data_IF_882166539872
#
_entry.id   IF_882166539872
#
_cell.length_a   1.000
_cell.length_b   1.000
_cell.length_c   1.000
_cell.angle_alpha   90.00
_cell.angle_beta   90.00
_cell.angle_gamma   90.00
#
_symmetry.space_group_name_H-M   'P 1'
#
loop_
_entity.id
_entity.type
_entity.pdbx_description
1 polymer ?
#
# COMPACT_ATOMS: atom_id res chain seq x y z
N UNK A 1 13.10 1.99 46.63
CA UNK A 1 11.92 1.01 46.73
C UNK A 1 12.67 -0.61 47.01
N UNK A 2 12.79 -1.07 46.60
CA UNK A 2 14.09 -3.20 46.90
C UNK A 2 14.12 -2.73 48.60
N UNK A 3 14.86 -1.67 49.01
CA UNK A 3 15.31 -1.80 50.10
C UNK A 3 14.43 -1.57 51.62
N UNK A 4 12.98 -1.44 51.12
CA UNK A 4 11.97 -0.78 52.21
C UNK A 4 11.15 -2.07 52.88
N UNK A 5 11.09 -3.02 51.28
CA UNK A 5 10.54 -4.77 50.83
C UNK A 5 11.75 -5.54 51.80
N UNK A 6 12.78 -5.77 51.73
CA UNK A 6 13.77 -6.16 52.34
C UNK A 6 13.57 -6.02 53.77
N UNK A 7 13.85 -5.06 53.96
CA UNK A 7 13.59 -5.12 55.50
C UNK A 7 12.37 -5.11 56.32
N UNK A 8 11.24 -5.47 55.60
CA UNK A 8 10.32 -5.44 56.23
C UNK A 8 10.23 -7.20 56.30
N UNK A 9 10.80 -7.52 55.09
CA UNK A 9 10.71 -9.48 55.00
C UNK A 9 11.42 -10.24 56.02
N UNK A 10 12.79 -9.52 56.15
CA UNK A 10 13.46 -9.89 57.55
C UNK A 10 13.07 -9.69 59.03
N UNK A 11 11.87 -8.44 59.26
CA UNK A 11 11.43 -8.68 60.56
C UNK A 11 10.50 -9.82 60.74
N UNK A 12 9.51 -10.04 59.48
CA UNK A 12 8.39 -11.16 59.37
C UNK A 12 9.11 -12.75 59.94
N UNK A 13 10.17 -12.62 58.86
CA UNK A 13 10.70 -14.08 59.28
C UNK A 13 11.23 -14.16 60.76
N UNK A 14 11.38 -13.10 61.52
CA UNK A 14 11.83 -13.49 62.67
C UNK A 14 10.54 -13.61 63.82
N UNK A 15 9.73 -13.25 63.43
CA UNK A 15 8.46 -13.36 64.12
C UNK A 15 7.51 -14.73 63.92
N UNK A 16 7.86 -15.65 63.75
CA UNK A 16 7.38 -16.92 62.93
C UNK A 16 6.10 -16.60 62.17
N UNK A 17 5.97 -15.85 61.31
CA UNK A 17 4.43 -15.18 61.03
C UNK A 17 4.90 -15.80 59.22
N UNK A 18 5.37 -16.63 59.02
CA UNK A 18 5.67 -17.43 57.31
C UNK A 18 4.35 -16.89 56.79
N UNK A 19 2.88 -17.19 56.89
CA UNK A 19 1.75 -17.05 56.07
C UNK A 19 1.59 -15.36 55.81
N UNK A 20 2.16 -14.88 56.49
CA UNK A 20 1.98 -13.27 56.14
C UNK A 20 2.99 -13.03 55.07
N UNK A 21 3.88 -13.29 55.40
CA UNK A 21 5.10 -13.37 54.61
C UNK A 21 4.66 -14.05 53.33
N UNK A 22 4.42 -14.91 53.03
CA UNK A 22 3.84 -15.74 51.98
C UNK A 22 2.71 -14.51 50.77
N UNK A 23 1.74 -14.05 51.69
CA UNK A 23 0.88 -12.72 51.27
C UNK A 23 1.43 -11.44 50.89
N UNK A 24 2.40 -11.42 51.42
CA UNK A 24 2.91 -10.28 50.84
C UNK A 24 3.95 -10.22 49.46
N UNK A 25 4.85 -11.49 49.89
CA UNK A 25 5.42 -11.84 48.65
C UNK A 25 4.70 -12.31 47.32
N UNK A 26 3.41 -12.87 47.04
CA UNK A 26 2.56 -13.18 45.84
C UNK A 26 1.83 -11.84 45.51
N UNK A 27 1.58 -10.81 46.71
CA UNK A 27 0.92 -9.44 46.12
C UNK A 27 2.32 -8.48 45.15
N UNK A 28 3.58 -8.59 45.66
CA UNK A 28 4.93 -7.80 45.03
C UNK A 28 4.74 -8.55 43.68
N UNK A 29 4.66 -10.05 43.61
CA UNK A 29 5.03 -10.55 42.02
C UNK A 29 3.99 -10.34 41.27
N UNK A 30 2.58 -10.03 41.87
CA UNK A 30 1.17 -9.70 41.46
C UNK A 30 1.45 -8.35 40.75
N UNK A 31 1.72 -7.43 41.40
CA UNK A 31 2.33 -5.85 41.13
C UNK A 31 3.08 -5.99 39.75
N UNK A 32 3.78 -6.52 40.41
CA UNK A 32 5.17 -6.76 38.88
C UNK A 32 4.58 -7.12 37.97
N UNK A 33 4.03 -8.28 37.55
CA UNK A 33 3.46 -8.72 36.64
C UNK A 33 2.44 -7.61 35.58
N UNK A 34 1.63 -7.19 36.75
CA UNK A 34 0.69 -6.16 36.01
C UNK A 34 1.26 -5.07 35.63
N UNK A 35 2.57 -4.56 36.11
CA UNK A 35 3.34 -3.28 35.64
C UNK A 35 3.79 -3.73 34.11
N UNK A 36 4.39 -5.27 34.21
CA UNK A 36 4.84 -5.33 32.67
C UNK A 36 3.94 -5.75 31.38
N UNK A 37 3.29 -6.26 31.72
CA UNK A 37 1.66 -6.28 31.37
C UNK A 37 1.71 -5.21 30.94
N UNK A 38 1.14 -4.24 31.37
CA UNK A 38 0.64 -2.44 31.38
C UNK A 38 2.63 -2.23 30.33
N UNK A 39 3.28 -2.41 30.54
CA UNK A 39 3.85 -2.00 29.54
C UNK A 39 4.03 -2.61 28.42
N UNK A 40 3.96 -3.80 28.03
CA UNK A 40 3.81 -4.67 26.54
C UNK A 40 2.63 -3.83 26.46
N UNK A 41 1.24 -4.12 27.03
CA UNK A 41 0.23 -3.34 26.27
C UNK A 41 0.38 -2.20 25.64
N UNK A 42 1.45 -0.90 26.30
CA UNK A 42 1.38 0.60 25.95
C UNK A 42 2.56 -0.25 24.71
N UNK A 43 3.18 -1.11 24.53
CA UNK A 43 3.93 -1.07 23.29
C UNK A 43 3.12 -1.16 22.14
N UNK A 44 2.34 -2.70 22.40
CA UNK A 44 1.64 -3.23 21.37
C UNK A 44 0.63 -2.34 20.83
N UNK A 45 -0.09 -1.58 21.54
CA UNK A 45 -0.52 -0.28 21.28
C UNK A 45 0.48 0.95 20.53
N UNK A 46 1.16 0.85 20.47
CA UNK A 46 2.07 2.23 19.89
C UNK A 46 2.65 1.31 18.43
N UNK A 47 2.81 0.49 18.28
CA UNK A 47 3.11 -0.14 17.50
C UNK A 47 1.86 -0.66 16.36
N UNK A 48 0.87 -1.14 16.53
CA UNK A 48 -0.46 -1.19 16.04
C UNK A 48 -0.83 -0.09 15.61
N UNK A 49 -0.82 1.19 16.03
CA UNK A 49 -0.55 2.32 16.08
C UNK A 49 0.39 3.25 14.88
N UNK A 50 1.32 2.44 14.82
CA UNK A 50 2.68 2.71 13.41
C UNK A 50 2.09 2.37 12.52
N UNK A 51 1.89 0.69 12.68
CA UNK A 51 1.20 -0.01 11.43
C UNK A 51 -0.12 0.63 10.42
N UNK A 52 -0.85 1.50 11.36
CA UNK A 52 -2.36 1.93 11.18
C UNK A 52 -1.20 3.25 10.16
N UNK A 53 -0.72 3.80 10.79
CA UNK A 53 -0.29 4.80 10.04
C UNK A 53 0.38 5.14 8.61
N UNK A 54 1.24 3.74 8.78
CA UNK A 54 1.73 3.16 7.28
C UNK A 54 0.79 2.69 6.51
N UNK A 55 -0.53 2.32 6.93
CA UNK A 55 -1.12 1.35 6.21
C UNK A 55 -2.14 2.83 5.30
N UNK A 56 -2.50 3.76 6.09
CA UNK A 56 -3.17 4.79 5.65
C UNK A 56 -2.57 5.45 4.54
N UNK A 57 -0.93 5.75 4.51
CA UNK A 57 -0.14 6.77 3.98
C UNK A 57 -0.17 5.41 2.74
N UNK A 58 -0.28 3.99 2.75
CA UNK A 58 0.48 3.49 1.55
C UNK A 58 -1.57 3.21 0.57
N UNK A 59 -2.30 3.02 1.48
CA UNK A 59 -3.52 3.53 0.68
C UNK A 59 -3.81 4.51 0.00
N UNK A 60 -3.28 5.59 0.93
CA UNK A 60 -3.51 7.19 -0.16
C UNK A 60 -2.39 7.39 -0.94
N UNK A 61 -1.41 6.58 -1.49
CA UNK A 61 -0.47 6.63 -2.33
C UNK A 61 -0.77 5.69 -3.71
N UNK A 62 -1.20 4.62 -3.00
CA UNK A 62 -1.73 3.48 -4.12
C UNK A 62 -2.76 3.76 -4.89
N UNK A 63 -4.22 4.79 -3.42
CA UNK A 63 -5.02 5.58 -4.58
C UNK A 63 -4.50 6.58 -5.58
N UNK A 64 -3.37 7.61 -5.15
CA UNK A 64 -3.33 9.00 -6.17
C UNK A 64 -2.37 8.32 -7.60
N UNK A 65 -1.38 6.59 -7.29
CA UNK A 65 -1.03 6.05 -8.03
C UNK A 65 -1.91 5.73 -9.42
N UNK A 66 -3.28 4.76 -8.67
CA UNK A 66 -4.20 4.35 -9.53
C UNK A 66 -5.14 5.28 -10.36
N UNK A 67 -5.13 6.84 -9.74
CA UNK A 67 -5.95 7.90 -10.22
C UNK A 67 -4.91 8.29 -11.57
N UNK A 68 -3.23 8.38 -11.36
CA UNK A 68 -2.74 8.83 -12.13
C UNK A 68 -2.93 8.09 -13.62
N UNK A 69 -2.87 6.19 -13.25
CA UNK A 69 -2.93 5.43 -14.64
C UNK A 69 -4.33 5.25 -15.24
N UNK A 70 -5.42 5.87 -14.76
CA UNK A 70 -6.84 5.88 -14.83
C UNK A 70 -6.42 7.63 -16.34
N UNK A 71 -6.00 7.98 -15.43
CA UNK A 71 -5.67 9.70 -16.25
C UNK A 71 -4.37 8.83 -18.15
N UNK A 72 -4.03 8.59 -17.53
CA UNK A 72 -2.84 7.59 -19.02
C UNK A 72 -3.63 6.95 -19.14
N UNK A 73 -4.77 6.00 -18.50
CA UNK A 73 -5.78 5.39 -19.40
C UNK A 73 -6.50 5.66 -20.62
N UNK A 74 -7.01 6.94 -20.17
CA UNK A 74 -7.73 7.92 -20.50
C UNK A 74 -7.43 8.67 -22.02
N UNK A 75 -6.44 9.03 -22.23
CA UNK A 75 -5.58 9.55 -22.60
C UNK A 75 -5.09 9.04 -23.91
N UNK A 76 -4.75 8.02 -23.21
CA UNK A 76 -4.02 6.31 -24.42
C UNK A 76 -5.60 6.21 -25.52
N UNK A 77 -6.65 5.96 -24.49
CA UNK A 77 -8.12 5.64 -25.11
C UNK A 77 -8.21 6.35 -26.21
N UNK A 78 -8.61 8.01 -26.00
CA UNK A 78 -8.89 8.99 -26.78
C UNK A 78 -7.88 9.03 -28.03
N UNK A 79 -6.80 8.83 -27.84
CA UNK A 79 -5.49 8.57 -28.97
C UNK A 79 -5.93 7.69 -29.75
N UNK A 80 -6.15 6.80 -29.32
CA UNK A 80 -6.29 5.19 -30.34
C UNK A 80 -7.68 5.75 -30.66
N UNK A 81 -8.71 5.93 -30.31
CA UNK A 81 -10.03 6.29 -30.97
C UNK A 81 -9.48 7.45 -32.26
N UNK A 82 -8.63 8.58 -32.30
CA UNK A 82 -8.42 9.32 -32.74
C UNK A 82 -7.69 8.61 -34.42
N UNK A 83 -6.71 7.86 -33.64
CA UNK A 83 -5.75 7.21 -34.45
C UNK A 83 -6.73 6.22 -35.24
N UNK A 84 -7.43 5.55 -35.32
CA UNK A 84 -8.80 4.59 -35.76
C UNK A 84 -9.17 5.69 -36.78
N UNK A 85 -10.05 6.86 -36.33
CA UNK A 85 -10.73 7.64 -37.44
C UNK A 85 -9.65 7.72 -38.22
N UNK A 86 -8.62 8.37 -38.28
CA UNK A 86 -7.90 8.73 -38.93
C UNK A 86 -7.16 8.05 -40.32
N UNK A 87 -7.04 6.60 -39.43
CA UNK A 87 -6.41 5.16 -40.12
C UNK A 87 -7.92 4.92 -41.31
N UNK A 88 -9.24 5.17 -41.18
CA UNK A 88 -10.17 4.32 -41.28
C UNK A 88 -10.54 5.76 -42.71
N UNK A 89 -10.16 7.49 -42.33
CA UNK A 89 -10.46 8.07 -43.48
C UNK A 89 -9.63 8.00 -44.37
N UNK A 90 -8.14 7.83 -44.29
CA UNK A 90 -6.79 7.53 -44.78
C UNK A 90 -7.12 6.19 -46.11
N UNK A 91 -8.18 5.11 -45.56
CA UNK A 91 -8.15 3.39 -46.11
C UNK A 91 -9.19 4.57 -47.33
N UNK A 92 -9.90 5.26 -46.99
CA UNK A 92 -11.37 5.78 -47.57
C UNK A 92 -11.24 7.10 -48.86
N UNK A 93 -9.91 7.39 -48.26
CA UNK A 93 -9.53 8.15 -49.69
C UNK A 93 -8.75 7.26 -50.95
N UNK A 94 -8.42 6.33 -50.32
CA UNK A 94 -7.74 5.06 -51.12
C UNK A 94 -8.70 4.76 -51.99
N UNK A 95 -10.05 4.52 -51.59
CA UNK A 95 -10.82 3.19 -52.43
C UNK A 95 -12.00 4.12 -52.97
N UNK A 96 -12.20 5.48 -53.36
CA UNK A 96 -12.24 6.42 -53.91
C UNK A 96 -11.30 6.60 -55.69
N UNK A 97 -11.57 6.13 -56.49
CA UNK A 97 -10.40 6.22 -57.56
C UNK A 97 -9.80 7.59 -58.44
N UNK A 98 -9.28 8.37 -56.73
CA UNK A 98 -8.67 9.85 -57.28
C UNK A 98 -6.85 9.45 -56.77
N UNK A 99 -6.55 7.98 -57.29
CA UNK A 99 -5.57 7.65 -56.75
C UNK A 99 -4.24 8.50 -57.39
N UNK A 100 -4.47 9.18 -59.07
CA UNK A 100 -3.46 10.19 -59.74
C UNK A 100 -3.51 11.75 -59.19
N UNK A 101 -4.88 12.07 -57.98
CA UNK A 101 -4.99 13.48 -57.79
C UNK A 101 -4.63 13.14 -56.01
N UNK A 102 -4.04 12.94 -55.17
CA UNK A 102 -4.11 12.55 -53.66
C UNK A 102 -2.27 12.75 -54.17
N UNK A 103 -1.77 13.75 -53.93
CA UNK A 103 -0.19 14.33 -53.68
C UNK A 103 0.44 13.23 -52.13
N UNK A 104 2.03 12.79 -52.68
CA UNK A 104 2.20 12.17 -51.69
C UNK A 104 2.91 13.17 -50.52
N UNK A 105 2.67 14.25 -50.59
CA UNK A 105 2.94 14.94 -49.15
C UNK A 105 1.71 14.53 -48.44
N UNK A 106 0.37 14.51 -49.08
CA UNK A 106 -0.93 14.40 -48.03
C UNK A 106 -0.68 13.22 -47.97
N UNK A 107 -0.70 11.78 -48.20
CA UNK A 107 -0.29 10.31 -47.52
C UNK A 107 1.01 10.37 -46.52
N UNK A 108 2.47 11.01 -46.52
CA UNK A 108 2.80 11.17 -45.60
C UNK A 108 2.25 12.16 -44.21
N UNK A 109 2.08 13.39 -44.45
CA UNK A 109 1.23 13.97 -43.39
C UNK A 109 0.03 12.99 -42.61
N UNK A 110 -1.00 12.57 -42.98
CA UNK A 110 -1.88 10.93 -43.12
C UNK A 110 -0.86 10.42 -42.18
N UNK A 111 -0.44 9.74 -42.52
CA UNK A 111 0.51 9.02 -41.64
C UNK A 111 1.10 8.73 -40.55
N UNK A 112 2.05 10.10 -41.13
CA UNK A 112 2.92 10.64 -39.70
C UNK A 112 1.29 11.15 -38.95
N UNK A 113 0.63 11.15 -39.18
CA UNK A 113 -0.73 12.01 -38.27
C UNK A 113 -1.17 10.34 -37.22
N UNK A 114 -1.27 9.86 -37.97
CA UNK A 114 -1.98 8.25 -37.68
C UNK A 114 -0.72 7.30 -36.69
N UNK A 115 0.66 7.26 -37.51
CA UNK A 115 1.25 6.30 -36.84
C UNK A 115 2.54 7.02 -35.68
N UNK A 116 2.51 8.32 -36.33
CA UNK A 116 3.55 9.38 -35.56
C UNK A 116 3.74 9.56 -33.81
N UNK A 117 1.98 9.12 -33.80
CA UNK A 117 2.04 10.14 -32.06
C UNK A 117 1.93 8.74 -31.39
N UNK A 118 2.17 7.80 -31.11
CA UNK A 118 2.20 6.78 -30.23
C UNK A 118 2.13 7.48 -28.78
N UNK A 119 1.31 7.03 -28.04
CA UNK A 119 1.17 7.90 -26.47
C UNK A 119 1.74 6.60 -25.52
N UNK A 120 3.21 6.83 -24.63
CA UNK A 120 3.48 6.34 -24.05
C UNK A 120 2.67 5.67 -23.06
N UNK A 121 2.55 4.57 -22.87
CA UNK A 121 1.34 3.61 -22.25
C UNK A 121 1.22 2.66 -21.11
N UNK A 122 2.74 3.11 -20.34
CA UNK A 122 3.60 2.82 -19.00
C UNK A 122 2.98 3.09 -17.60
N UNK A 123 2.11 2.44 -17.36
CA UNK A 123 1.45 2.36 -15.70
C UNK A 123 1.96 2.96 -15.00
N UNK A 124 1.80 3.44 -14.05
CA UNK A 124 2.81 3.49 -12.87
C UNK A 124 2.78 2.44 -11.91
N UNK A 125 3.71 1.95 -11.28
CA UNK A 125 3.68 0.94 -10.47
C UNK A 125 4.39 0.97 -9.35
N UNK A 126 4.95 2.03 -9.20
CA UNK A 126 6.51 2.29 -8.27
C UNK A 126 5.83 2.14 -6.64
N UNK A 127 4.53 2.95 -6.46
CA UNK A 127 4.01 2.49 -5.00
C UNK A 127 3.47 1.33 -4.65
N UNK A 128 2.93 0.25 -5.75
CA UNK A 128 2.57 -1.02 -5.38
C UNK A 128 3.77 -1.85 -5.55
N UNK A 129 5.34 -1.85 -6.71
CA UNK A 129 6.44 -2.40 -5.98
C UNK A 129 6.97 -1.89 -4.85
N UNK A 130 7.00 -0.10 -3.88
CA UNK A 130 7.36 -0.28 -2.72
C UNK A 130 6.84 -1.53 -1.85
N UNK A 131 5.28 -1.29 -1.93
CA UNK A 131 4.40 -1.84 -1.11
C UNK A 131 4.70 -3.09 -1.25
N UNK A 132 4.64 -4.08 -1.99
CA UNK A 132 5.23 -5.16 -2.05
C UNK A 132 6.58 -5.36 -2.01
N UNK A 133 7.93 -4.97 -2.27
CA UNK A 133 8.94 -5.02 -1.80
C UNK A 133 9.07 -4.55 -0.27
N UNK A 134 8.44 -3.83 0.77
CA UNK A 134 8.34 -3.94 1.89
C UNK A 134 7.44 -4.87 2.90
N UNK A 135 6.81 -5.73 2.22
CA UNK A 135 6.22 -6.26 3.04
C UNK A 135 4.80 -6.05 3.47
N UNK A 136 4.84 -4.40 3.35
CA UNK A 136 3.49 -3.45 3.99
C UNK A 136 2.07 -4.39 3.78
N UNK A 137 2.19 -5.16 2.85
CA UNK A 137 0.54 -5.23 1.89
C UNK A 137 0.31 -6.41 3.25
N UNK A 138 0.98 -6.98 4.51
CA UNK A 138 0.40 -7.53 5.53
C UNK A 138 -0.28 -6.41 6.57
N UNK A 139 -0.21 -5.21 6.37
CA UNK A 139 -0.43 -4.35 6.97
C UNK A 139 -1.63 -3.86 6.48
N UNK A 140 -2.46 -4.26 5.47
CA UNK A 140 -3.98 -3.76 4.75
C UNK A 140 -4.47 -4.62 5.79
N UNK A 141 -6.01 -3.86 6.63
CA UNK A 141 -6.24 -4.84 7.30
C UNK A 141 -7.71 -5.31 6.84
N UNK A 142 -8.17 -4.47 5.50
CA UNK A 142 -9.08 -4.66 4.84
C UNK A 142 -8.54 -5.76 4.18
N UNK A 143 -10.04 -7.23 4.62
CA UNK A 143 -9.40 -8.51 3.63
C UNK A 143 -9.83 -8.77 2.45
N UNK A 144 -11.12 -7.58 1.49
CA UNK A 144 -11.03 -7.85 0.65
C UNK A 144 -9.92 -6.72 -0.17
N UNK A 145 -9.48 -5.99 0.16
CA UNK A 145 -8.46 -5.28 -0.65
C UNK A 145 -7.13 -6.01 -0.45
N UNK A 146 -6.84 -6.82 0.67
CA UNK A 146 -6.27 -7.60 1.02
C UNK A 146 -5.95 -9.10 0.26
N UNK A 147 -7.41 -9.96 -0.23
CA UNK A 147 -7.70 -10.59 -1.39
C UNK A 147 -7.40 -10.24 -2.39
N UNK A 148 -8.33 -9.05 -2.51
CA UNK A 148 -7.91 -9.13 -4.62
C UNK A 148 -6.52 -8.62 -4.76
N UNK A 149 -5.32 -8.43 -3.68
CA UNK A 149 -3.94 -7.73 -3.68
C UNK A 149 -3.12 -8.75 -4.44
N UNK A 150 -3.40 -10.41 -3.87
CA UNK A 150 -2.73 -11.24 -3.49
C UNK A 150 -2.66 -12.17 -5.10
N UNK A 151 -4.34 -11.68 -5.49
CA UNK A 151 -4.37 -12.59 -7.21
C UNK A 151 -3.44 -11.77 -8.32
N UNK A 152 -3.47 -10.26 -7.83
CA UNK A 152 -2.75 -9.67 -9.36
C UNK A 152 -1.40 -10.16 -9.60
N UNK A 153 -0.97 -10.94 -8.43
CA UNK A 153 0.76 -11.08 -8.24
C UNK A 153 0.74 -12.84 -8.70
N UNK A 154 -0.19 -13.30 -9.53
CA UNK A 154 -0.09 -14.92 -9.91
C UNK A 154 -0.25 -14.65 -11.76
N UNK A 155 -0.27 -13.50 -12.51
CA UNK A 155 0.19 -13.22 -13.59
C UNK A 155 1.19 -12.50 -14.48
#
# INVERSE_FOLDING_TARGET
>A
MLRFISSLKQKLLSENRFNKYLIYAVGEIVLVVIGILIAVSINNWNIEKQDRETEQMNLLALKNEFIQNLKILDAVMERNRLNIERATKMIESFKSNVSDTISEETIARNAYQTFGNEINNTANSGVLTEIISTGDLKLIQNQELNLSSRHSTAG
#
